data_IF_768830583124
#
_entry.id   IF_768830583124
#
_cell.length_a   1.000
_cell.length_b   1.000
_cell.length_c   1.000
_cell.angle_alpha   90.00
_cell.angle_beta   90.00
_cell.angle_gamma   90.00
#
_symmetry.space_group_name_H-M   'P 1'
#
loop_
_entity.id
_entity.type
_entity.pdbx_description
1 polymer ?
#
# COMPACT_ATOMS: atom_id res chain seq x y z
N UNK A 1 -16.08 -12.18 2.12
CA UNK A 1 -14.41 -11.86 1.63
C UNK A 1 -14.00 -13.14 1.54
N UNK A 2 -13.87 -14.70 2.31
CA UNK A 2 -13.68 -15.51 2.46
C UNK A 2 -14.77 -16.14 2.01
N UNK A 3 -14.95 -16.89 0.78
CA UNK A 3 -16.34 -17.83 0.08
C UNK A 3 -17.50 -16.67 -0.01
N UNK A 4 -17.23 -15.89 -0.69
CA UNK A 4 -18.07 -14.76 -0.75
C UNK A 4 -18.19 -14.90 -3.01
N UNK A 5 -19.13 -14.87 -3.61
CA UNK A 5 -18.93 -14.42 -5.14
C UNK A 5 -18.29 -13.53 -5.07
N UNK A 6 -17.36 -13.61 -6.29
CA UNK A 6 -16.70 -12.61 -6.75
C UNK A 6 -17.13 -11.29 -7.12
N UNK A 7 -18.77 -11.73 -8.06
CA UNK A 7 -20.15 -11.01 -8.03
C UNK A 7 -20.48 -9.84 -7.29
N UNK A 8 -20.10 -10.36 -5.69
CA UNK A 8 -20.46 -9.55 -4.53
C UNK A 8 -19.47 -8.67 -3.93
N UNK A 9 -18.18 -9.01 -4.57
CA UNK A 9 -17.36 -7.97 -4.13
C UNK A 9 -17.37 -6.32 -5.20
N UNK A 10 -18.10 -6.40 -6.22
CA UNK A 10 -18.74 -4.97 -6.62
C UNK A 10 -20.24 -4.59 -6.76
N UNK A 11 -20.21 -3.64 -5.90
CA UNK A 11 -21.43 -3.13 -5.81
C UNK A 11 -21.59 -2.18 -7.14
N UNK A 12 -22.95 -2.10 -7.06
CA UNK A 12 -23.67 -1.34 -8.50
C UNK A 12 -24.03 -0.09 -8.31
N UNK A 13 -24.37 -0.19 -6.97
CA UNK A 13 -25.22 1.34 -6.58
C UNK A 13 -24.42 2.34 -6.07
N UNK A 14 -23.45 1.76 -4.90
CA UNK A 14 -22.45 2.56 -4.26
C UNK A 14 -20.89 2.42 -4.23
N UNK A 15 -20.38 3.21 -4.19
CA UNK A 15 -18.44 3.34 -3.96
C UNK A 15 -18.38 2.77 -2.51
N UNK A 16 -19.45 3.28 -1.75
CA UNK A 16 -19.42 3.91 0.05
C UNK A 16 -19.39 2.07 0.20
N UNK A 17 -18.75 2.49 2.09
CA UNK A 17 -19.11 1.14 2.85
C UNK A 17 -21.17 0.57 2.59
N UNK A 18 -21.03 -0.25 2.66
CA UNK A 18 -22.37 -1.03 2.27
C UNK A 18 -22.72 -1.07 3.86
N UNK A 19 -21.96 -1.02 4.75
CA UNK A 19 -22.33 -1.73 6.20
C UNK A 19 -22.85 -2.93 6.75
N UNK A 20 -23.40 -2.75 7.98
CA UNK A 20 -24.05 -3.91 8.30
C UNK A 20 -25.92 -3.27 8.26
N UNK A 21 -26.55 -4.46 8.25
CA UNK A 21 -27.83 -3.58 8.16
C UNK A 21 -28.43 -3.76 9.77
N UNK A 22 -28.63 -3.14 10.71
CA UNK A 22 -28.92 -2.95 12.00
C UNK A 22 -30.04 -2.63 12.80
N UNK A 23 -31.11 -2.16 11.38
CA UNK A 23 -32.03 -1.70 12.15
C UNK A 23 -33.37 -0.68 10.79
N UNK A 24 -34.47 -0.48 11.35
CA UNK A 24 -34.83 0.35 10.79
C UNK A 24 -35.79 1.63 11.56
N UNK A 25 -35.80 2.86 10.85
CA UNK A 25 -36.82 4.24 11.54
C UNK A 25 -38.00 3.70 11.32
N UNK A 26 -38.17 3.47 13.30
CA UNK A 26 -39.89 3.43 13.71
C UNK A 26 -41.02 4.34 13.11
N UNK A 27 -40.39 5.94 13.83
CA UNK A 27 -41.01 6.94 13.68
C UNK A 27 -39.74 8.06 13.54
N UNK A 28 -40.07 9.68 13.30
CA UNK A 28 -39.40 10.79 14.03
C UNK A 28 -40.12 11.39 14.16
N UNK A 29 -39.67 12.17 14.92
CA UNK A 29 -40.73 13.23 16.30
C UNK A 29 -39.90 14.52 16.82
N UNK A 30 -40.25 15.44 16.36
CA UNK A 30 -39.56 16.97 16.81
C UNK A 30 -37.72 16.55 16.82
N UNK A 31 -37.80 16.23 15.94
CA UNK A 31 -35.86 16.12 15.26
C UNK A 31 -34.87 15.29 15.94
N UNK A 32 -35.89 14.23 16.98
CA UNK A 32 -35.41 13.11 17.04
C UNK A 32 -35.75 12.05 16.65
N UNK A 33 -34.77 10.92 16.29
CA UNK A 33 -35.11 9.53 15.45
C UNK A 33 -35.19 8.43 16.21
N UNK A 34 -36.17 7.98 16.29
CA UNK A 34 -36.50 6.66 17.11
C UNK A 34 -36.62 5.27 15.50
N UNK A 35 -35.32 4.39 16.44
CA UNK A 35 -34.71 3.28 15.66
C UNK A 35 -35.32 2.12 15.81
N UNK A 36 -35.89 1.34 15.86
CA UNK A 36 -35.82 -0.19 16.04
C UNK A 36 -34.95 -1.39 15.77
N UNK A 37 -34.35 -1.97 16.17
CA UNK A 37 -33.03 -2.56 16.68
C UNK A 37 -33.29 -4.40 16.19
N UNK A 38 -32.73 -4.50 15.17
CA UNK A 38 -32.16 -5.99 14.47
C UNK A 38 -30.89 -6.60 15.44
N UNK A 39 -30.10 -5.51 15.61
CA UNK A 39 -28.58 -6.01 15.82
C UNK A 39 -28.52 -5.08 17.48
N UNK A 40 -27.17 -5.36 17.70
CA UNK A 40 -27.15 -4.89 19.08
C UNK A 40 -26.47 -3.28 18.98
N UNK A 41 -26.25 -2.55 19.20
CA UNK A 41 -25.29 -1.36 18.41
C UNK A 41 -24.82 -0.57 20.18
N UNK A 42 -23.67 0.11 19.64
CA UNK A 42 -22.93 0.67 20.91
C UNK A 42 -22.71 2.20 20.59
N UNK A 43 -22.71 3.03 22.29
CA UNK A 43 -22.60 4.38 21.37
C UNK A 43 -21.52 4.49 20.62
N UNK A 44 -20.82 5.17 19.84
CA UNK A 44 -20.18 5.92 18.92
C UNK A 44 -19.51 4.94 17.93
N UNK A 45 -20.50 3.80 17.88
CA UNK A 45 -21.01 3.14 16.27
C UNK A 45 -21.51 4.03 15.30
N UNK A 46 -20.49 4.07 14.08
CA UNK A 46 -21.28 4.77 13.08
C UNK A 46 -22.16 4.47 12.38
N UNK A 47 -23.57 5.08 12.10
CA UNK A 47 -24.76 4.46 11.29
C UNK A 47 -25.28 5.65 10.19
N UNK A 48 -25.57 5.33 9.21
CA UNK A 48 -26.05 5.72 8.08
C UNK A 48 -27.28 5.34 7.74
N UNK A 49 -28.36 6.13 7.46
CA UNK A 49 -30.02 5.71 7.04
C UNK A 49 -29.73 6.09 5.06
N UNK A 50 -30.25 4.53 4.77
CA UNK A 50 -30.05 3.99 3.41
C UNK A 50 -31.17 4.51 3.19
N UNK A 51 -31.23 6.13 2.57
CA UNK A 51 -32.18 7.37 1.89
C UNK A 51 -31.20 7.56 0.69
N UNK A 52 -31.94 8.14 -0.36
CA UNK A 52 -31.76 8.71 -1.67
C UNK A 52 -30.31 10.03 -0.81
N UNK A 53 -30.53 10.21 0.09
CA UNK A 53 -28.88 11.86 0.52
C UNK A 53 -28.31 10.68 1.52
N UNK A 54 -28.27 9.24 1.69
CA UNK A 54 -27.25 8.22 2.52
C UNK A 54 -26.55 9.32 3.57
N UNK A 55 -27.38 9.75 4.40
CA UNK A 55 -26.80 10.88 5.26
C UNK A 55 -26.54 9.78 6.76
N UNK A 56 -25.21 9.87 7.04
CA UNK A 56 -25.05 9.08 8.03
C UNK A 56 -24.20 10.10 9.91
N UNK A 57 -24.29 9.47 10.63
CA UNK A 57 -23.91 10.26 12.17
C UNK A 57 -22.90 9.25 12.64
N UNK A 58 -22.41 9.54 13.90
CA UNK A 58 -21.82 8.93 14.84
C UNK A 58 -22.96 8.79 16.14
N UNK A 59 -23.17 7.77 16.61
CA UNK A 59 -23.71 8.16 17.68
C UNK A 59 -23.48 8.31 18.76
N UNK A 60 -23.43 9.80 19.31
CA UNK A 60 -22.68 10.43 20.36
C UNK A 60 -23.28 10.20 21.60
N UNK A 61 -24.95 9.94 21.66
CA UNK A 61 -25.25 9.34 22.48
C UNK A 61 -27.25 8.86 22.11
N UNK A 62 -27.43 8.33 22.69
CA UNK A 62 -28.14 7.08 22.68
C UNK A 62 -29.33 6.61 23.73
N UNK A 63 -30.61 6.68 23.57
CA UNK A 63 -31.68 6.64 24.83
C UNK A 63 -32.60 5.26 24.25
N UNK A 64 -32.83 4.73 25.63
CA UNK A 64 -33.72 3.52 25.64
C UNK A 64 -34.93 3.90 26.59
N UNK A 65 -35.70 3.73 26.20
CA UNK A 65 -37.22 5.07 27.26
C UNK A 65 -36.57 5.55 28.26
N UNK A 66 -36.09 6.70 27.14
CA UNK A 66 -35.84 8.15 27.30
C UNK A 66 -34.89 8.17 28.53
N UNK A 67 -33.76 6.58 28.84
CA UNK A 67 -32.42 6.66 29.58
C UNK A 67 -31.50 6.81 28.86
N UNK A 68 -30.09 7.41 29.17
CA UNK A 68 -29.08 7.37 28.02
C UNK A 68 -28.39 5.98 28.36
N UNK A 69 -28.35 5.38 27.33
CA UNK A 69 -27.60 3.88 27.62
C UNK A 69 -26.50 4.00 26.44
N UNK A 70 -25.25 3.13 27.13
CA UNK A 70 -24.20 2.92 26.50
C UNK A 70 -23.96 1.70 25.01
N UNK A 71 -25.30 0.81 25.56
CA UNK A 71 -25.28 -0.14 24.59
C UNK A 71 -26.88 -0.59 24.44
N UNK A 72 -27.59 -0.79 23.25
CA UNK A 72 -28.69 -1.44 22.74
C UNK A 72 -28.52 -2.98 22.77
N UNK A 73 -29.55 -3.64 22.68
CA UNK A 73 -30.03 -4.72 22.66
C UNK A 73 -30.66 -4.78 21.31
N UNK A 74 -30.78 -6.13 20.38
CA UNK A 74 -31.78 -6.41 19.31
C UNK A 74 -33.19 -6.32 20.30
N UNK A 75 -33.92 -6.11 19.41
CA UNK A 75 -35.58 -6.03 19.36
C UNK A 75 -35.78 -4.82 20.28
N UNK A 76 -34.81 -3.61 20.83
CA UNK A 76 -35.07 -2.40 21.75
C UNK A 76 -35.39 -1.70 20.74
N UNK A 77 -36.01 -0.37 20.87
CA UNK A 77 -35.79 1.55 20.14
C UNK A 77 -34.92 2.17 20.80
N UNK A 78 -33.94 2.72 19.70
CA UNK A 78 -33.39 3.77 20.44
C UNK A 78 -34.20 4.95 19.99
N UNK A 79 -33.66 5.94 20.79
CA UNK A 79 -33.59 7.13 20.41
C UNK A 79 -32.34 7.99 20.39
N UNK A 80 -32.38 8.86 19.32
CA UNK A 80 -31.38 9.94 19.02
C UNK A 80 -31.84 11.03 18.59
N UNK A 81 -31.46 12.12 19.69
CA UNK A 81 -31.87 13.47 19.89
C UNK A 81 -31.30 14.43 18.72
N UNK A 82 -32.15 15.43 18.52
CA UNK A 82 -31.25 17.03 17.48
C UNK A 82 -30.61 16.45 16.74
N UNK A 83 -30.97 15.27 15.79
CA UNK A 83 -30.52 14.98 14.39
C UNK A 83 -30.32 16.55 13.23
N UNK A 84 -29.92 16.79 12.51
CA UNK A 84 -29.77 17.94 11.91
C UNK A 84 -29.90 17.82 10.70
N UNK A 85 -30.60 16.59 9.93
CA UNK A 85 -30.76 16.21 8.84
C UNK A 85 -32.34 15.33 8.92
N UNK A 86 -33.36 15.73 7.64
CA UNK A 86 -34.46 15.12 7.81
C UNK A 86 -34.25 13.36 7.45
N UNK A 87 -34.83 12.29 7.95
CA UNK A 87 -35.13 11.19 8.01
C UNK A 87 -36.82 11.14 7.39
N UNK A 88 -36.96 9.89 6.72
CA UNK A 88 -38.43 9.32 6.28
C UNK A 88 -38.48 7.89 7.32
N UNK A 89 -39.28 8.00 7.44
CA UNK A 89 -40.35 6.62 8.42
C UNK A 89 -39.85 5.59 7.70
N UNK A 90 -39.99 4.18 8.18
CA UNK A 90 -39.14 3.16 7.52
C UNK A 90 -37.89 3.05 6.79
N UNK A 91 -36.96 3.87 7.15
CA UNK A 91 -35.88 4.15 6.05
C UNK A 91 -35.15 2.92 6.98
N UNK A 92 -34.48 2.04 6.67
CA UNK A 92 -33.31 1.04 6.74
C UNK A 92 -31.84 1.88 7.08
N UNK A 93 -31.68 1.21 8.14
CA UNK A 93 -30.19 1.70 8.87
C UNK A 93 -29.12 0.79 9.13
N UNK A 94 -28.02 1.95 8.48
CA UNK A 94 -26.53 0.18 8.30
C UNK A 94 -25.81 0.73 9.02
N UNK A 95 -24.96 -0.23 9.91
CA UNK A 95 -23.71 0.11 10.86
C UNK A 95 -22.54 0.35 9.72
N UNK A 96 -21.94 1.51 9.54
CA UNK A 96 -20.77 1.68 9.19
C UNK A 96 -19.18 1.64 9.44
N UNK A 97 -19.32 1.55 10.79
CA UNK A 97 -18.27 1.55 11.69
C UNK A 97 -18.75 0.88 13.08
N UNK A 98 -18.36 0.05 14.04
CA UNK A 98 -18.30 -0.31 15.03
C UNK A 98 -17.06 -0.54 15.68
N UNK A 99 -17.35 0.78 16.69
CA UNK A 99 -16.65 1.31 17.97
C UNK A 99 -16.32 0.08 19.09
N UNK A 100 -16.89 -1.18 18.94
CA UNK A 100 -16.40 -2.17 19.67
C UNK A 100 -15.01 -3.23 18.93
N UNK A 101 -15.48 -3.39 17.79
CA UNK A 101 -14.38 -4.02 17.06
C UNK A 101 -13.71 -3.34 16.77
N UNK A 102 -13.04 -1.83 16.32
CA UNK A 102 -12.30 -0.66 16.39
C UNK A 102 -11.14 -1.11 17.65
N UNK A 103 -11.97 -0.68 19.12
CA UNK A 103 -11.38 -1.03 20.04
C UNK A 103 -10.42 -2.30 20.05
N UNK A 104 -11.59 -3.01 20.06
CA UNK A 104 -10.55 -4.25 19.97
C UNK A 104 -9.79 -4.68 18.72
N UNK A 105 -9.51 -3.89 18.00
CA UNK A 105 -8.37 -4.66 16.94
C UNK A 105 -7.53 -3.13 17.55
N UNK A 106 -7.85 -1.99 18.04
CA UNK A 106 -6.91 -1.66 18.48
C UNK A 106 -5.95 -1.91 19.94
N UNK A 107 -6.99 -2.81 20.62
CA UNK A 107 -6.12 -2.83 21.91
C UNK A 107 -5.19 -4.57 21.75
N UNK A 108 -5.72 -5.47 20.51
CA UNK A 108 -5.00 -6.10 20.06
C UNK A 108 -3.75 -5.38 19.60
N UNK A 109 -3.63 -4.83 18.64
CA UNK A 109 -2.46 -4.04 17.96
C UNK A 109 -1.68 -2.99 19.16
N UNK A 110 -2.29 -3.14 20.58
CA UNK A 110 -1.37 -2.59 21.50
C UNK A 110 -1.38 -3.62 22.38
N UNK A 111 -1.01 -5.00 22.03
CA UNK A 111 -0.68 -6.14 22.29
C UNK A 111 0.24 -6.28 20.80
N UNK A 112 1.34 -5.46 21.11
CA UNK A 112 2.60 -5.58 20.01
C UNK A 112 3.29 -6.34 21.07
N UNK A 113 4.05 -7.01 20.29
CA UNK A 113 4.56 -8.08 20.65
C UNK A 113 5.64 -7.51 21.66
N UNK A 114 5.52 -7.13 23.09
CA UNK A 114 6.28 -7.21 23.91
C UNK A 114 7.34 -7.62 24.44
N UNK A 115 8.97 -7.96 23.77
CA UNK A 115 10.12 -8.87 23.76
C UNK A 115 10.35 -8.74 25.63
N UNK A 116 10.19 -10.00 26.29
CA UNK A 116 10.36 -10.56 27.29
C UNK A 116 11.38 -10.10 27.58
N UNK A 117 12.20 -9.75 28.69
CA UNK A 117 13.71 -9.67 29.25
C UNK A 117 13.54 -9.84 30.65
N UNK A 118 15.05 -10.19 30.95
CA UNK A 118 15.08 -10.34 32.32
C UNK A 118 15.76 -9.61 33.28
N UNK A 119 15.72 -8.87 34.25
CA UNK A 119 16.94 -8.51 34.83
C UNK A 119 17.61 -8.36 36.18
N UNK A 120 18.61 -8.04 36.57
CA UNK A 120 19.31 -8.27 38.05
C UNK A 120 19.81 -7.09 38.42
N UNK A 121 19.39 -6.93 39.65
CA UNK A 121 19.89 -5.72 40.35
C UNK A 121 20.82 -6.27 41.37
N UNK A 122 22.04 -5.54 41.56
CA UNK A 122 23.10 -5.75 42.56
C UNK A 122 23.20 -4.54 43.58
N UNK A 123 22.57 -4.30 44.99
CA UNK A 123 22.91 -3.45 45.82
C UNK A 123 23.74 -3.77 46.96
N UNK A 124 24.60 -3.72 47.49
CA UNK A 124 25.26 -3.95 48.63
C UNK A 124 25.43 -2.46 49.48
N UNK A 125 25.53 -2.31 50.78
CA UNK A 125 26.15 -1.02 51.42
C UNK A 125 28.01 -0.54 50.91
N UNK A 126 28.34 0.35 50.66
CA UNK A 126 29.29 1.10 50.19
C UNK A 126 29.98 0.31 49.09
N UNK A 127 29.11 -0.42 48.28
CA UNK A 127 29.01 -0.90 46.51
C UNK A 127 28.51 -0.26 46.07
N UNK A 128 28.76 0.08 44.66
CA UNK A 128 27.73 0.76 43.74
C UNK A 128 27.05 -0.20 43.16
N UNK A 129 25.54 0.24 42.80
CA UNK A 129 24.66 -0.17 42.22
C UNK A 129 25.03 -0.39 41.04
N UNK A 130 24.55 -1.58 40.51
CA UNK A 130 24.33 -2.34 39.24
C UNK A 130 23.07 -2.80 38.70
N UNK A 131 22.83 -2.93 38.00
CA UNK A 131 21.37 -3.56 36.61
C UNK A 131 22.43 -3.86 35.80
N UNK A 132 21.65 -5.20 35.59
CA UNK A 132 21.94 -6.07 34.45
C UNK A 132 20.46 -6.38 33.75
N UNK A 133 20.35 -6.26 32.32
CA UNK A 133 19.29 -6.84 31.54
C UNK A 133 20.02 -7.93 30.78
N UNK A 134 19.21 -8.92 30.72
CA UNK A 134 19.57 -10.07 29.46
C UNK A 134 18.11 -10.01 28.71
N UNK A 135 18.58 -10.43 27.77
CA UNK A 135 17.79 -10.55 26.32
C UNK A 135 18.47 -11.92 25.23
N UNK A 136 18.16 -13.13 25.32
CA UNK A 136 18.57 -14.09 24.87
C UNK A 136 20.06 -14.50 25.24
N UNK A 137 20.81 -13.94 23.84
CA UNK A 137 22.14 -14.59 24.23
C UNK A 137 23.07 -13.13 24.75
N UNK A 138 22.28 -12.06 24.81
CA UNK A 138 22.70 -10.69 24.92
C UNK A 138 22.61 -10.30 26.28
N UNK A 139 24.05 -9.64 26.83
CA UNK A 139 23.42 -9.01 28.56
C UNK A 139 23.97 -7.75 28.25
N UNK A 140 23.53 -7.00 29.58
CA UNK A 140 23.53 -5.88 29.46
C UNK A 140 24.13 -4.96 30.98
N UNK A 141 25.09 -4.46 30.80
CA UNK A 141 25.24 -3.90 32.78
C UNK A 141 26.04 -2.98 32.87
N UNK A 142 24.71 -2.01 33.40
CA UNK A 142 25.43 -0.62 33.91
C UNK A 142 25.47 -0.43 35.88
N UNK A 143 26.46 0.62 36.10
CA UNK A 143 27.33 0.54 37.18
C UNK A 143 26.93 2.14 37.41
N UNK A 144 26.57 2.24 38.75
CA UNK A 144 26.00 3.70 39.20
C UNK A 144 27.14 3.70 40.15
N UNK A 145 27.30 5.00 40.89
CA UNK A 145 28.08 5.29 42.63
C UNK A 145 27.27 4.70 43.46
N UNK A 146 28.07 4.86 44.34
CA UNK A 146 27.92 4.11 45.58
C UNK A 146 26.83 4.10 46.51
N UNK A 147 26.24 2.94 46.90
CA UNK A 147 25.12 2.99 47.57
C UNK A 147 25.28 3.09 49.29
N UNK A 148 24.36 4.06 49.49
CA UNK A 148 24.68 4.87 51.04
C UNK A 148 23.94 3.87 52.23
N UNK A 149 24.37 3.76 53.25
CA UNK A 149 23.08 3.69 54.39
C UNK A 149 22.15 4.37 54.55
N UNK A 150 21.41 3.39 54.86
CA UNK A 150 19.85 4.31 55.23
C UNK A 150 20.37 4.91 56.28
N UNK A 151 19.93 6.38 56.73
CA UNK A 151 19.50 7.26 57.81
C UNK A 151 18.10 7.37 58.20
N UNK A 152 17.50 7.62 58.07
CA UNK A 152 15.93 6.97 57.85
C UNK A 152 15.39 6.62 56.69
N UNK A 153 14.08 5.28 56.94
CA UNK A 153 13.26 5.25 56.04
C UNK A 153 13.66 4.93 54.76
N UNK A 154 14.80 3.28 54.67
CA UNK A 154 15.15 3.07 53.61
C UNK A 154 14.33 2.83 52.13
N UNK A 155 15.16 2.68 50.77
CA UNK A 155 14.25 2.74 49.82
C UNK A 155 13.84 1.08 49.95
N UNK A 156 12.25 0.43 50.49
CA UNK A 156 12.63 -0.82 49.97
C UNK A 156 12.74 -1.51 48.95
N UNK A 157 13.01 -2.84 49.43
CA UNK A 157 13.06 -3.91 47.81
C UNK A 157 12.18 -3.48 46.90
N UNK A 158 10.88 -3.75 47.21
CA UNK A 158 10.29 -3.76 46.34
C UNK A 158 9.95 -2.16 45.43
N UNK A 159 10.26 -1.10 45.99
CA UNK A 159 10.46 0.08 45.57
C UNK A 159 11.34 0.25 44.52
N UNK A 160 12.48 -0.57 44.66
CA UNK A 160 14.02 -0.18 43.88
C UNK A 160 13.17 -1.42 42.50
N UNK A 161 12.80 -2.39 42.82
CA UNK A 161 11.98 -3.42 41.63
C UNK A 161 10.76 -2.43 40.94
N UNK A 162 10.20 -1.70 41.34
CA UNK A 162 9.15 -0.96 40.61
C UNK A 162 10.02 0.09 39.87
N UNK A 163 10.74 0.41 40.28
CA UNK A 163 11.04 1.44 39.43
C UNK A 163 11.61 0.62 37.77
N UNK A 164 12.64 0.11 38.54
CA UNK A 164 13.40 -0.78 37.29
C UNK A 164 12.42 -1.41 36.40
N UNK A 165 11.37 -1.52 36.49
CA UNK A 165 10.63 -2.40 35.98
C UNK A 165 9.85 -1.61 34.98
N UNK A 166 9.93 -0.02 35.21
CA UNK A 166 9.12 0.75 34.09
C UNK A 166 9.72 0.63 32.95
N UNK A 167 9.32 0.38 31.75
CA UNK A 167 9.46 0.61 30.84
C UNK A 167 8.17 1.44 29.47
N UNK A 168 7.73 1.76 29.99
CA UNK A 168 6.07 2.08 29.36
C UNK A 168 6.46 3.01 27.99
N UNK A 169 7.19 3.11 27.41
CA UNK A 169 7.59 4.09 25.89
C UNK A 169 8.78 3.19 25.29
N UNK A 170 8.98 2.01 25.59
CA UNK A 170 9.67 0.75 24.74
C UNK A 170 8.56 -0.12 24.72
N UNK A 171 8.69 -1.71 23.94
CA UNK A 171 8.24 -2.53 23.20
C UNK A 171 8.38 -3.27 24.02
N UNK A 172 9.01 -3.43 25.32
CA UNK A 172 9.53 -4.59 26.44
C UNK A 172 8.72 -4.70 27.32
N UNK A 173 8.96 -6.02 28.31
CA UNK A 173 8.59 -5.85 29.23
C UNK A 173 9.22 -7.07 30.23
N UNK A 174 9.78 -7.13 31.57
CA UNK A 174 10.38 -7.77 32.31
C UNK A 174 9.72 -8.83 32.68
N UNK A 175 9.88 -10.10 32.37
CA UNK A 175 9.60 -12.03 32.81
C UNK A 175 10.34 -11.85 34.37
N UNK A 176 11.17 -11.59 34.86
CA UNK A 176 12.21 -11.70 35.94
C UNK A 176 12.58 -10.40 36.08
N UNK A 177 12.86 -10.10 37.65
CA UNK A 177 13.93 -9.36 38.03
C UNK A 177 14.34 -9.67 39.72
N UNK A 178 15.78 -10.30 38.93
CA UNK A 178 16.15 -10.94 40.31
C UNK A 178 17.03 -9.77 41.27
N UNK A 179 16.73 -9.48 42.65
CA UNK A 179 17.59 -8.53 43.66
C UNK A 179 18.60 -9.34 44.55
N UNK A 180 20.21 -8.54 44.45
CA UNK A 180 20.86 -9.05 45.42
C UNK A 180 21.42 -7.69 45.58
N UNK A 181 21.35 -8.04 47.75
CA UNK A 181 21.09 -6.67 48.29
C UNK A 181 20.90 -6.41 49.48
N UNK A 182 21.91 -5.75 50.42
CA UNK A 182 21.07 -5.96 51.93
C UNK A 182 19.54 -4.94 51.75
N UNK A 183 19.12 -5.16 53.01
CA UNK A 183 17.95 -5.18 53.29
C UNK A 183 17.81 -3.25 53.61
N UNK A 184 18.87 -2.79 54.56
CA UNK A 184 18.64 -1.48 54.99
C UNK A 184 19.76 -0.69 53.78
N UNK A 185 19.46 -0.66 52.71
CA UNK A 185 19.58 0.24 51.29
C UNK A 185 19.46 1.70 51.47
N UNK A 186 19.93 3.12 50.98
CA UNK A 186 19.00 4.03 50.22
C UNK A 186 19.74 3.99 49.37
N UNK A 187 19.17 4.41 48.57
CA UNK A 187 19.38 4.68 46.88
C UNK A 187 18.41 5.79 46.41
N UNK A 188 18.99 7.35 45.98
CA UNK A 188 18.20 8.11 45.60
C UNK A 188 16.89 7.50 44.16
N UNK A 189 15.76 8.10 43.93
CA UNK A 189 15.20 7.42 42.55
C UNK A 189 15.93 8.11 41.90
N UNK A 190 16.32 9.26 41.55
CA UNK A 190 17.12 9.73 40.02
C UNK A 190 18.18 8.86 39.79
N UNK A 191 19.26 8.54 40.61
CA UNK A 191 19.82 7.26 40.32
C UNK A 191 19.48 6.11 40.00
N UNK A 192 18.07 5.55 40.42
CA UNK A 192 17.58 4.14 39.74
C UNK A 192 16.81 4.83 38.14
N UNK A 193 16.05 5.83 38.21
CA UNK A 193 15.87 6.34 36.96
C UNK A 193 16.97 6.78 36.02
N UNK A 194 17.96 7.33 36.11
CA UNK A 194 19.37 7.73 35.20
C UNK A 194 19.93 5.88 34.93
N UNK A 195 20.00 5.31 35.86
CA UNK A 195 21.20 3.72 35.81
C UNK A 195 19.66 3.06 34.89
N UNK A 196 18.68 2.62 35.01
CA UNK A 196 17.64 2.53 34.10
C UNK A 196 17.60 2.63 32.93
N UNK A 197 17.26 4.11 32.60
CA UNK A 197 16.87 4.72 31.15
C UNK A 197 18.56 4.08 30.23
N UNK A 198 19.77 4.79 31.32
CA UNK A 198 21.11 4.23 30.43
C UNK A 198 21.27 2.85 30.08
N UNK A 199 20.63 1.94 30.56
CA UNK A 199 20.76 -0.04 30.15
C UNK A 199 19.37 0.35 29.36
N UNK A 200 18.59 0.88 29.61
CA UNK A 200 17.26 0.58 28.92
C UNK A 200 17.96 0.98 27.14
N UNK A 201 18.65 2.60 26.73
CA UNK A 201 19.08 3.59 25.95
C UNK A 201 20.01 2.14 25.19
N UNK A 202 21.20 1.96 25.70
CA UNK A 202 21.85 0.73 25.45
C UNK A 202 21.42 -0.36 24.82
N UNK A 203 20.36 -1.13 25.34
CA UNK A 203 19.47 -2.42 24.66
C UNK A 203 18.54 -1.27 23.96
N UNK A 204 17.87 -0.50 23.52
CA UNK A 204 17.85 -0.01 22.17
C UNK A 204 18.74 0.34 21.06
N UNK A 205 19.70 0.71 21.29
CA UNK A 205 20.58 0.62 20.58
C UNK A 205 21.07 -0.45 19.64
N UNK A 206 21.26 -2.03 20.75
CA UNK A 206 21.60 -3.17 20.44
C UNK A 206 20.39 -3.74 19.22
N UNK A 207 19.13 -3.44 19.37
CA UNK A 207 17.46 -3.39 18.59
C UNK A 207 17.65 -2.55 17.14
N UNK A 208 18.54 -1.17 17.30
CA UNK A 208 18.53 -0.32 16.32
C UNK A 208 19.80 -0.39 15.96
N UNK A 209 20.45 -1.13 15.98
CA UNK A 209 21.97 -1.22 15.01
C UNK A 209 21.20 -1.75 13.51
N UNK A 210 21.47 -0.46 12.98
CA UNK A 210 21.32 -1.26 11.86
C UNK A 210 21.38 -2.36 10.95
N UNK A 211 20.98 -3.27 10.38
CA UNK A 211 21.14 -4.41 10.20
C UNK A 211 22.21 -3.83 8.84
N UNK A 212 23.32 -4.29 9.19
CA UNK A 212 24.74 -4.31 8.34
C UNK A 212 24.19 -4.33 7.11
N UNK A 213 23.98 -3.10 6.39
CA UNK A 213 23.57 -3.22 4.99
C UNK A 213 25.01 -3.58 4.23
N UNK A 214 24.30 -5.03 4.14
CA UNK A 214 25.40 -5.73 2.92
C UNK A 214 25.23 -5.70 1.74
N UNK A 215 26.28 -4.32 1.40
CA UNK A 215 26.29 -3.84 0.20
C UNK A 215 27.00 -5.49 -0.50
N UNK A 216 25.78 -6.20 -1.05
CA UNK A 216 26.27 -6.51 -2.05
C UNK A 216 26.42 -6.59 -3.63
N UNK A 217 28.17 -6.44 -3.68
CA UNK A 217 28.60 -5.77 -5.00
C UNK A 217 28.17 -6.77 -6.10
N UNK A 218 26.86 -6.34 -6.70
CA UNK A 218 25.99 -7.10 -7.91
C UNK A 218 27.13 -7.13 -9.21
N UNK A 219 27.91 -7.89 -9.33
CA UNK A 219 28.48 -7.76 -10.25
C UNK A 219 27.85 -8.10 -11.96
N UNK A 220 27.08 -6.57 -12.19
CA UNK A 220 26.40 -6.47 -13.65
C UNK A 220 27.59 -7.20 -14.56
N UNK A 221 26.68 -8.10 -15.30
CA UNK A 221 26.91 -8.70 -16.31
C UNK A 221 27.00 -7.70 -17.17
N UNK A 222 27.24 -7.13 -17.89
CA UNK A 222 27.55 -6.03 -18.84
C UNK A 222 26.20 -5.87 -19.24
N UNK A 223 24.71 -5.34 -19.44
CA UNK A 223 24.21 -5.22 -20.42
C UNK A 223 24.36 -4.34 -21.80
N UNK A 224 24.59 -5.64 -22.89
CA UNK A 224 25.12 -5.53 -23.83
C UNK A 224 23.99 -4.41 -24.95
N UNK A 225 24.90 -3.43 -25.07
CA UNK A 225 24.84 -2.01 -25.57
C UNK A 225 24.27 -2.61 -26.84
N UNK A 226 22.33 -2.18 -26.89
CA UNK A 226 22.11 -2.37 -28.28
C UNK A 226 22.85 -1.57 -29.20
N UNK A 227 22.94 -1.92 -30.88
CA UNK A 227 23.70 -0.62 -31.71
C UNK A 227 22.54 -0.27 -32.32
N UNK A 228 21.28 -0.47 -32.26
CA UNK A 228 20.20 -0.08 -32.97
C UNK A 228 19.82 1.76 -32.03
N UNK A 229 19.32 2.18 -33.12
CA UNK A 229 19.66 3.38 -32.55
C UNK A 229 17.98 3.72 -32.11
N UNK A 230 17.17 2.70 -32.36
CA UNK A 230 15.09 2.78 -32.10
C UNK A 230 15.44 1.07 -31.92
N UNK A 231 14.67 0.88 -30.52
CA UNK A 231 14.23 -0.53 -30.48
C UNK A 231 12.87 -0.68 -29.93
N UNK A 232 12.02 -0.87 -30.75
CA UNK A 232 10.36 -1.28 -30.55
C UNK A 232 10.15 -2.14 -29.35
N UNK A 233 9.17 -2.01 -28.21
CA UNK A 233 8.54 -2.92 -28.06
C UNK A 233 6.85 -2.38 -28.18
N UNK A 234 6.31 -3.90 -28.89
CA UNK A 234 4.69 -3.58 -28.88
C UNK A 234 3.66 -4.59 -28.95
N UNK A 235 3.08 -4.69 -28.10
CA UNK A 235 2.33 -5.28 -27.29
C UNK A 235 1.02 -5.13 -27.97
N UNK A 236 0.17 -5.75 -28.54
CA UNK A 236 -1.32 -5.83 -29.46
C UNK A 236 -2.00 -7.13 -28.92
N UNK A 237 -3.44 -7.02 -29.33
CA UNK A 237 -4.65 -8.01 -29.15
C UNK A 237 -4.79 -8.43 -30.57
N UNK A 238 -3.86 -7.76 -31.71
CA UNK A 238 -4.70 -7.67 -33.08
C UNK A 238 -3.28 -8.29 -33.56
N UNK A 239 -3.64 -9.04 -34.64
CA UNK A 239 -3.04 -9.74 -35.73
C UNK A 239 -2.55 -8.88 -36.39
N UNK A 240 -1.22 -8.08 -36.40
CA UNK A 240 -0.72 -7.40 -37.90
C UNK A 240 0.65 -8.24 -38.54
N UNK A 241 -0.27 -8.54 -39.97
CA UNK A 241 0.21 -9.10 -41.08
C UNK A 241 1.34 -7.70 -41.85
N UNK A 242 2.77 -7.69 -41.85
CA UNK A 242 3.63 -6.48 -42.54
C UNK A 242 4.15 -5.41 -41.50
N UNK A 243 4.70 -6.46 -40.09
CA UNK A 243 5.22 -4.91 -39.48
C UNK A 243 6.48 -5.84 -39.00
N UNK A 244 7.74 -6.05 -39.89
CA UNK A 244 9.06 -6.74 -39.88
C UNK A 244 10.00 -6.48 -38.62
N UNK A 245 10.03 -5.46 -37.81
CA UNK A 245 10.62 -5.25 -37.07
C UNK A 245 10.09 -4.74 -36.10
N UNK A 246 8.86 -6.01 -35.61
CA UNK A 246 8.42 -5.58 -34.16
C UNK A 246 8.74 -7.20 -33.10
N UNK A 247 9.31 -6.22 -31.93
CA UNK A 247 9.29 -7.91 -30.86
C UNK A 247 7.51 -7.66 -30.27
N UNK A 248 6.84 -9.00 -30.42
CA UNK A 248 5.22 -9.55 -29.70
C UNK A 248 6.10 -10.16 -28.29
N UNK A 249 6.53 -9.02 -27.57
CA UNK A 249 6.45 -9.18 -25.92
C UNK A 249 5.02 -10.13 -25.62
N UNK A 250 4.75 -11.29 -25.25
CA UNK A 250 3.91 -11.88 -24.35
C UNK A 250 4.31 -11.41 -22.85
N UNK A 251 2.86 -10.72 -22.42
CA UNK A 251 3.23 -10.32 -21.10
C UNK A 251 2.88 -11.50 -20.16
N UNK A 252 3.91 -12.23 -19.53
CA UNK A 252 3.61 -13.84 -18.74
C UNK A 252 3.15 -13.18 -17.61
N UNK A 253 1.36 -13.51 -17.34
CA UNK A 253 0.82 -13.32 -15.88
C UNK A 253 0.68 -14.77 -15.93
N UNK A 254 1.64 -15.37 -14.84
CA UNK A 254 1.69 -16.60 -14.40
C UNK A 254 0.57 -17.65 -14.85
N UNK A 255 0.77 -18.57 -15.52
CA UNK A 255 0.69 -20.30 -15.64
C UNK A 255 1.63 -21.19 -16.48
N UNK A 256 2.54 -20.32 -16.84
CA UNK A 256 3.97 -21.41 -17.39
C UNK A 256 4.92 -21.16 -17.08
N UNK A 257 5.79 -21.30 -16.46
CA UNK A 257 7.34 -21.67 -15.92
C UNK A 257 8.24 -21.44 -15.19
N UNK A 258 8.71 -22.57 -15.14
CA UNK A 258 9.63 -22.84 -13.72
C UNK A 258 10.80 -22.22 -12.96
N UNK A 259 9.99 -20.80 -13.06
CA UNK A 259 11.56 -19.90 -12.50
C UNK A 259 10.77 -19.19 -11.24
N UNK A 260 11.02 -20.21 -10.09
CA UNK A 260 10.13 -19.25 -8.57
C UNK A 260 11.35 -18.08 -7.91
N UNK A 261 12.05 -17.72 -9.17
CA UNK A 261 12.99 -16.28 -8.75
C UNK A 261 12.84 -15.02 -9.42
N UNK A 262 11.95 -14.65 -10.19
CA UNK A 262 11.51 -13.94 -11.41
C UNK A 262 10.38 -12.79 -10.34
N UNK A 263 10.64 -11.87 -11.17
CA UNK A 263 9.50 -10.46 -10.59
C UNK A 263 8.57 -10.51 -11.53
N UNK A 264 7.22 -9.71 -10.80
CA UNK A 264 6.11 -10.16 -11.31
C UNK A 264 5.70 -9.97 -12.98
N UNK A 265 6.26 -8.92 -13.42
CA UNK A 265 5.84 -8.16 -14.73
C UNK A 265 6.80 -7.96 -15.90
N UNK A 266 6.84 -8.99 -16.73
CA UNK A 266 8.11 -9.05 -17.66
C UNK A 266 7.64 -9.37 -19.44
N UNK A 267 8.37 -9.09 -20.23
CA UNK A 267 8.43 -9.64 -21.55
C UNK A 267 9.79 -10.28 -22.14
N UNK A 268 9.13 -11.54 -23.29
CA UNK A 268 10.16 -12.11 -23.23
C UNK A 268 10.52 -12.06 -24.75
N UNK A 269 11.48 -11.45 -25.51
CA UNK A 269 11.55 -11.46 -26.64
C UNK A 269 13.11 -12.39 -27.45
N UNK A 270 12.46 -13.74 -27.53
CA UNK A 270 13.42 -14.53 -28.37
C UNK A 270 14.12 -15.20 -26.66
N UNK A 271 15.44 -14.92 -26.66
CA UNK A 271 16.02 -15.09 -25.03
C UNK A 271 16.35 -14.06 -24.57
N UNK A 272 15.67 -12.85 -24.61
CA UNK A 272 15.96 -11.56 -24.60
C UNK A 272 14.60 -11.49 -22.83
N UNK A 273 15.00 -11.21 -21.45
CA UNK A 273 14.65 -11.03 -21.13
C UNK A 273 14.55 -10.06 -20.48
N UNK A 274 12.84 -9.25 -20.73
CA UNK A 274 13.14 -7.80 -20.69
C UNK A 274 12.08 -7.35 -19.41
N UNK A 275 12.21 -6.26 -18.55
CA UNK A 275 11.47 -5.83 -17.40
C UNK A 275 10.27 -4.85 -17.85
N UNK A 276 9.04 -4.64 -17.52
CA UNK A 276 7.85 -4.35 -18.31
C UNK A 276 7.45 -3.09 -17.19
N UNK A 277 7.42 -1.67 -17.68
CA UNK A 277 6.91 -0.51 -17.11
C UNK A 277 6.27 -0.80 -15.96
N UNK A 278 5.29 -2.18 -15.68
CA UNK A 278 4.60 -2.06 -14.82
C UNK A 278 5.91 -2.59 -13.27
N UNK A 279 6.95 -2.76 -13.39
CA UNK A 279 8.50 -3.64 -12.07
C UNK A 279 8.50 -2.79 -11.49
N UNK A 280 7.59 -0.99 -11.48
CA UNK A 280 8.27 -0.52 -10.53
C UNK A 280 9.71 0.14 -10.16
N UNK A 281 10.97 0.19 -11.70
CA UNK A 281 11.89 0.45 -11.42
C UNK A 281 12.16 1.88 -11.21
N UNK A 282 12.50 2.48 -9.64
CA UNK A 282 12.04 3.89 -9.56
C UNK A 282 13.66 4.32 -9.27
N UNK A 283 14.66 3.83 -9.10
CA UNK A 283 15.74 4.32 -8.63
C UNK A 283 17.07 3.11 -9.58
N UNK A 284 17.96 3.89 -9.50
CA UNK A 284 19.25 2.97 -10.36
C UNK A 284 19.91 1.49 -9.23
N UNK A 285 19.03 1.82 -8.08
CA UNK A 285 19.83 0.15 -7.40
C UNK A 285 18.62 -0.89 -7.94
N UNK A 286 17.08 -0.37 -8.36
CA UNK A 286 16.47 -1.43 -8.33
C UNK A 286 17.29 -1.44 -10.15
N UNK A 287 17.54 -1.31 -10.71
CA UNK A 287 18.50 -1.50 -11.88
C UNK A 287 19.12 -2.64 -11.97
N UNK A 288 20.36 -2.15 -10.72
CA UNK A 288 21.46 -3.20 -10.82
C UNK A 288 20.46 -4.81 -10.45
N UNK A 289 19.58 -4.64 -9.53
CA UNK A 289 18.55 -6.04 -9.10
C UNK A 289 18.59 -6.30 -10.30
N UNK A 290 17.60 -5.99 -11.19
CA UNK A 290 17.31 -6.73 -12.59
C UNK A 290 18.50 -7.07 -13.04
N UNK A 291 19.27 -6.03 -13.52
CA UNK A 291 20.35 -6.48 -14.30
C UNK A 291 20.73 -8.23 -13.73
N UNK A 292 21.29 -8.12 -12.45
CA UNK A 292 21.81 -9.05 -11.97
C UNK A 292 20.70 -10.41 -11.91
N UNK A 293 19.58 -10.70 -12.45
CA UNK A 293 18.76 -11.20 -12.22
C UNK A 293 18.23 -11.63 -13.93
N UNK A 294 19.45 -11.07 -14.80
CA UNK A 294 19.29 -11.68 -16.08
C UNK A 294 18.37 -10.90 -17.16
N UNK A 295 17.73 -9.72 -16.57
CA UNK A 295 16.85 -9.16 -17.61
C UNK A 295 18.02 -8.24 -18.12
N UNK A 296 17.50 -8.14 -19.39
CA UNK A 296 18.59 -7.56 -20.59
C UNK A 296 18.72 -6.23 -20.76
N UNK A 297 17.13 -5.97 -20.62
CA UNK A 297 16.39 -4.31 -21.17
C UNK A 297 15.00 -4.39 -19.66
N UNK A 298 15.41 -2.68 -19.24
CA UNK A 298 14.14 -2.66 -18.11
C UNK A 298 14.01 -1.38 -18.43
N UNK A 299 12.56 -1.53 -18.34
CA UNK A 299 11.23 -0.51 -19.11
C UNK A 299 11.43 0.33 -17.70
N UNK A 300 11.30 1.47 -17.34
CA UNK A 300 11.44 2.52 -16.25
C UNK A 300 9.75 2.78 -16.11
N UNK A 301 9.22 2.86 -14.79
CA UNK A 301 8.59 3.08 -14.14
C UNK A 301 7.73 4.26 -15.02
N UNK A 302 6.38 3.90 -15.41
CA UNK A 302 5.52 5.47 -15.38
C UNK A 302 5.06 6.29 -15.15
N UNK A 303 5.59 6.28 -13.82
CA UNK A 303 5.08 6.99 -12.23
C UNK A 303 6.04 8.26 -12.13
N UNK A 304 7.50 8.16 -13.19
CA UNK A 304 8.79 8.73 -13.17
C UNK A 304 8.39 10.07 -13.83
N UNK A 305 8.86 11.48 -13.20
CA UNK A 305 8.82 12.47 -13.91
C UNK A 305 10.43 12.58 -14.49
N UNK A 306 10.29 13.46 -15.48
CA UNK A 306 11.77 13.66 -16.39
C UNK A 306 13.21 13.53 -15.68
N UNK A 307 13.15 14.69 -14.43
CA UNK A 307 14.64 14.59 -13.84
C UNK A 307 14.88 13.43 -12.85
N UNK A 308 13.65 12.97 -12.50
CA UNK A 308 13.82 11.53 -11.74
C UNK A 308 14.78 10.32 -12.75
N UNK A 309 13.93 10.15 -13.90
CA UNK A 309 14.46 9.37 -15.16
C UNK A 309 15.93 9.81 -15.40
N UNK A 310 15.89 10.95 -15.39
CA UNK A 310 17.63 11.33 -15.65
C UNK A 310 18.59 11.21 -14.69
N UNK A 311 18.27 11.13 -13.37
CA UNK A 311 18.84 10.82 -12.40
C UNK A 311 19.07 9.35 -11.91
N UNK A 312 18.09 8.77 -12.23
CA UNK A 312 18.11 7.22 -12.60
C UNK A 312 19.06 6.38 -13.39
N UNK A 313 19.51 7.25 -14.09
CA UNK A 313 20.28 6.94 -15.47
C UNK A 313 21.62 7.13 -15.42
N UNK A 314 21.92 8.69 -14.30
CA UNK A 314 22.92 9.32 -14.43
C UNK A 314 23.76 8.98 -13.07
N UNK A 315 22.90 8.10 -12.00
CA UNK A 315 23.68 7.54 -10.78
C UNK A 315 23.74 6.13 -11.79
N UNK A 316 23.55 5.30 -12.29
CA UNK A 316 23.61 4.01 -12.83
C UNK A 316 25.30 4.48 -13.42
N UNK A 317 25.27 5.21 -14.04
CA UNK A 317 26.63 5.51 -15.40
C UNK A 317 27.63 5.89 -14.23
N UNK A 318 27.15 6.74 -13.13
CA UNK A 318 28.28 6.98 -11.85
C UNK A 318 28.76 5.93 -11.40
N UNK A 319 28.31 5.26 -11.26
CA UNK A 319 28.43 3.76 -10.25
C UNK A 319 29.21 2.68 -11.34
N UNK A 320 28.80 2.94 -12.76
CA UNK A 320 28.94 1.44 -13.75
C UNK A 320 29.93 2.08 -14.50
N UNK A 321 29.78 3.27 -14.62
CA UNK A 321 31.07 3.63 -16.12
C UNK A 321 30.46 3.36 -17.46
N UNK A 322 28.62 2.99 -17.56
CA UNK A 322 28.28 2.06 -18.61
C UNK A 322 27.01 2.44 -18.24
N UNK A 323 25.89 3.74 -19.53
CA UNK A 323 24.96 3.47 -19.95
C UNK A 323 24.31 2.24 -19.22
N UNK A 324 22.77 2.38 -18.72
CA UNK A 324 22.04 0.83 -18.45
C UNK A 324 21.08 1.06 -20.12
N UNK A 325 20.47 -0.04 -20.01
CA UNK A 325 19.50 -0.54 -21.03
C UNK A 325 18.19 -0.32 -20.61
N UNK A 326 17.98 0.90 -20.61
CA UNK A 326 16.56 1.16 -20.07
C UNK A 326 15.67 1.80 -21.44
N UNK A 327 14.31 1.54 -20.95
CA UNK A 327 12.92 1.40 -21.81
C UNK A 327 12.15 2.69 -21.28
N UNK A 328 11.27 3.45 -22.10
CA UNK A 328 9.98 4.18 -21.61
C UNK A 328 8.78 3.56 -22.56
N UNK A 329 7.83 3.60 -21.56
CA UNK A 329 6.41 3.49 -22.73
C UNK A 329 6.50 4.95 -23.34
N UNK A 330 6.33 5.00 -24.67
CA UNK A 330 6.03 6.51 -25.09
C UNK A 330 4.37 6.38 -25.66
N UNK A 331 3.84 5.12 -26.10
CA UNK A 331 2.06 5.50 -26.46
C UNK A 331 1.40 4.14 -25.51
N UNK A 332 0.21 4.79 -25.74
CA UNK A 332 -0.87 3.96 -25.33
C UNK A 332 -1.77 4.22 -23.72
N UNK A 333 -2.42 3.38 -23.32
CA UNK A 333 -3.22 3.72 -22.33
C UNK A 333 -2.42 2.66 -21.30
N UNK A 334 -2.65 3.89 -20.14
CA UNK A 334 -2.08 3.11 -18.65
C UNK A 334 -2.75 1.77 -18.06
N UNK A 335 -2.35 1.22 -17.64
CA UNK A 335 -3.47 -0.11 -16.68
C UNK A 335 -3.43 0.89 -15.47
N UNK A 336 -4.65 1.17 -15.23
CA UNK A 336 -4.93 1.97 -13.57
C UNK A 336 -5.44 0.65 -12.77
N UNK A 337 -5.95 -0.81 -13.18
CA UNK A 337 -6.39 -1.28 -11.96
C UNK A 337 -6.87 -2.66 -12.69
N UNK A 338 -6.47 -3.82 -12.31
CA UNK A 338 -6.64 -5.34 -12.74
C UNK A 338 -7.81 -5.88 -11.93
N UNK A 339 -8.54 -6.26 -12.76
CA UNK A 339 -9.65 -6.81 -11.65
C UNK A 339 -10.14 -8.48 -11.80
N UNK A 340 -10.12 -9.33 -10.84
CA UNK A 340 -10.78 -10.72 -11.29
C UNK A 340 -12.19 -10.70 -11.23
N UNK A 341 -12.90 -9.31 -10.58
CA UNK A 341 -14.22 -9.53 -11.00
C UNK A 341 -14.49 -8.70 -11.45
N UNK A 342 -15.20 -9.18 -13.11
CA UNK A 342 -15.88 -8.44 -14.10
C UNK A 342 -16.97 -7.48 -13.38
N UNK A 343 -16.43 -6.09 -13.95
CA UNK A 343 -17.60 -4.89 -13.48
C UNK A 343 -18.93 -4.91 -14.80
N UNK A 344 -18.47 -5.67 -16.07
CA UNK A 344 -19.48 -6.05 -17.01
C UNK A 344 -20.35 -6.89 -16.56
N UNK A 345 -19.86 -8.33 -15.91
CA UNK A 345 -20.67 -9.50 -15.61
C UNK A 345 -21.38 -8.95 -14.20
N UNK A 346 -20.91 -8.22 -13.11
CA UNK A 346 -21.39 -8.02 -12.43
C UNK A 346 -22.98 -6.99 -12.78
N UNK A 347 -22.76 -6.08 -13.36
CA UNK A 347 -23.88 -5.03 -13.87
C UNK A 347 -25.05 -5.78 -14.64
N UNK A 348 -24.83 -7.06 -15.86
CA UNK A 348 -25.59 -7.34 -16.80
C UNK A 348 -26.38 -9.04 -16.28
N UNK A 349 -25.55 -9.28 -15.24
CA UNK A 349 -25.49 -10.78 -15.51
C UNK A 349 -25.97 -11.48 -14.22
N UNK A 350 -25.09 -10.77 -12.93
CA UNK A 350 -25.12 -11.29 -11.50
C UNK A 350 -25.54 -12.71 -11.19
N UNK A 351 -25.23 -13.55 -12.18
CA UNK A 351 -24.73 -15.08 -11.68
C UNK A 351 -24.43 -15.48 -12.89
N UNK A 352 -23.92 -16.72 -12.93
CA UNK A 352 -22.77 -17.15 -14.27
C UNK A 352 -21.90 -16.82 -15.13
N UNK A 353 -20.38 -17.96 -15.20
CA UNK A 353 -19.96 -17.94 -15.88
C UNK A 353 -19.74 -17.23 -16.74
N UNK A 354 -18.85 -16.79 -17.31
CA UNK A 354 -18.44 -16.40 -18.86
C UNK A 354 -19.80 -15.06 -19.76
N UNK A 355 -20.03 -14.04 -19.34
CA UNK A 355 -21.33 -13.48 -20.29
C UNK A 355 -20.86 -13.47 -21.33
N UNK A 356 -19.50 -13.31 -21.84
CA UNK A 356 -19.30 -13.01 -22.96
C UNK A 356 -19.31 -11.59 -24.04
N UNK A 357 -20.14 -10.65 -23.07
CA UNK A 357 -20.73 -9.27 -23.51
C UNK A 357 -19.19 -8.32 -23.82
N UNK A 358 -18.13 -8.50 -23.10
CA UNK A 358 -17.17 -7.51 -23.87
C UNK A 358 -16.47 -8.22 -25.05
N UNK A 359 -16.45 -9.64 -25.26
CA UNK A 359 -16.49 -9.27 -26.44
C UNK A 359 -17.54 -9.35 -28.14
N UNK A 360 -18.41 -8.66 -27.69
CA UNK A 360 -19.38 -7.85 -28.53
C UNK A 360 -19.28 -6.26 -28.41
N UNK A 361 -18.93 -5.97 -27.79
CA UNK A 361 -19.21 -4.60 -27.59
C UNK A 361 -18.12 -3.55 -26.21
N UNK A 362 -17.55 -2.97 -26.72
CA UNK A 362 -16.86 -1.82 -26.11
C UNK A 362 -16.79 -1.39 -24.81
N UNK A 363 -16.69 -1.62 -23.54
CA UNK A 363 -17.69 -0.94 -22.10
C UNK A 363 -16.14 -0.03 -21.64
N UNK A 364 -16.87 1.04 -21.11
CA UNK A 364 -15.97 2.01 -20.50
C UNK A 364 -16.87 1.98 -18.61
N UNK A 365 -16.10 2.65 -17.63
CA UNK A 365 -16.60 3.45 -16.33
C UNK A 365 -16.72 4.93 -16.61
N UNK A 366 -17.44 5.13 -16.28
CA UNK A 366 -17.69 6.92 -16.41
C UNK A 366 -17.56 6.93 -15.06
N UNK A 367 -16.74 8.25 -15.43
CA UNK A 367 -16.79 9.23 -14.31
C UNK A 367 -17.67 10.14 -13.20
N UNK A 368 -17.34 11.23 -12.72
CA UNK A 368 -17.91 12.13 -12.36
C UNK A 368 -17.64 13.40 -12.92
N UNK A 369 -16.43 13.42 -13.84
CA UNK A 369 -16.62 14.56 -14.88
C UNK A 369 -16.44 14.13 -16.03
N UNK A 370 -17.77 13.06 -16.18
CA UNK A 370 -17.86 12.39 -17.24
C UNK A 370 -16.46 11.80 -18.49
N UNK A 371 -15.68 11.34 -17.63
CA UNK A 371 -13.89 10.86 -18.43
C UNK A 371 -14.56 9.32 -18.70
N UNK A 372 -13.88 9.00 -19.59
CA UNK A 372 -14.61 7.37 -19.91
C UNK A 372 -13.80 6.33 -20.12
N UNK A 373 -13.30 5.88 -18.83
CA UNK A 373 -12.46 4.57 -18.64
C UNK A 373 -12.67 3.26 -19.13
N UNK A 374 -12.19 2.69 -20.57
CA UNK A 374 -12.09 1.70 -21.26
C UNK A 374 -12.00 0.38 -20.49
N UNK A 375 -12.64 -0.67 -20.46
CA UNK A 375 -12.67 -1.80 -19.69
C UNK A 375 -12.23 -2.51 -20.86
N UNK A 376 -10.98 -3.50 -20.87
CA UNK A 376 -10.55 -4.63 -21.42
C UNK A 376 -10.54 -5.96 -20.79
N UNK A 377 -11.40 -7.03 -21.40
CA UNK A 377 -11.73 -8.33 -20.43
C UNK A 377 -10.37 -9.16 -21.51
N UNK A 378 -9.85 -10.52 -20.83
CA UNK A 378 -9.22 -11.52 -21.01
C UNK A 378 -10.55 -12.67 -21.16
N UNK A 379 -10.01 -13.96 -21.45
CA UNK A 379 -10.49 -15.00 -21.83
C UNK A 379 -11.12 -15.66 -20.27
N UNK A 380 -10.40 -15.06 -19.33
CA UNK A 380 -10.67 -15.66 -17.90
C UNK A 380 -11.40 -14.25 -17.05
N UNK A 381 -12.19 -13.39 -17.54
CA UNK A 381 -13.19 -12.13 -17.13
C UNK A 381 -12.17 -11.69 -16.42
N UNK A 382 -10.64 -11.74 -16.56
CA UNK A 382 -10.29 -10.60 -15.81
C UNK A 382 -10.03 -9.43 -16.64
N UNK A 383 -10.69 -7.99 -16.05
CA UNK A 383 -10.49 -7.24 -16.68
C UNK A 383 -9.44 -5.95 -16.15
N UNK A 384 -9.38 -5.66 -17.29
CA UNK A 384 -8.56 -4.30 -16.73
C UNK A 384 -8.98 -2.85 -17.62
N UNK A 385 -9.31 -1.76 -16.39
CA UNK A 385 -9.41 -0.57 -16.38
C UNK A 385 -8.35 0.26 -16.82
N UNK A 386 -8.80 0.98 -18.18
CA UNK A 386 -7.45 1.66 -19.11
C UNK A 386 -8.07 3.15 -18.37
N UNK A 387 -6.74 3.91 -18.47
CA UNK A 387 -6.73 5.54 -18.67
C UNK A 387 -7.94 5.84 -19.41
N UNK A 388 -8.56 6.98 -19.42
CA UNK A 388 -9.25 7.54 -20.31
C UNK A 388 -8.24 8.13 -21.23
N UNK A 389 -6.90 8.63 -20.97
CA UNK A 389 -6.67 9.24 -21.56
C UNK A 389 -5.20 8.67 -22.43
N UNK A 390 -4.56 8.76 -23.49
CA UNK A 390 -3.72 8.37 -24.42
C UNK A 390 -2.44 9.21 -23.81
N UNK A 391 -1.20 8.21 -23.46
CA UNK A 391 -0.32 8.40 -22.96
C UNK A 391 0.67 8.97 -24.65
N UNK A 392 1.13 10.00 -24.60
CA UNK A 392 2.23 10.26 -26.44
C UNK A 392 3.16 11.32 -25.96
N UNK A 393 4.49 10.45 -26.02
CA UNK A 393 5.67 11.01 -25.58
C UNK A 393 6.72 10.82 -26.85
N UNK A 394 5.49 10.28 -28.17
CA UNK A 394 6.79 10.68 -29.58
C UNK A 394 6.90 11.87 -30.24
N UNK A 395 6.65 12.55 -29.49
CA UNK A 395 7.02 14.36 -29.54
C UNK A 395 8.34 14.78 -28.84
N UNK A 396 8.64 14.07 -27.87
CA UNK A 396 9.85 14.25 -27.16
C UNK A 396 10.80 12.99 -27.21
N UNK A 397 10.71 12.35 -28.54
CA UNK A 397 11.94 11.58 -28.90
C UNK A 397 13.09 11.92 -28.67
N UNK A 398 13.26 13.10 -28.85
CA UNK A 398 14.80 13.75 -28.96
C UNK A 398 15.20 13.81 -27.87
N UNK A 399 14.21 14.14 -26.74
CA UNK A 399 14.64 14.37 -25.27
C UNK A 399 14.90 13.25 -24.37
N UNK A 400 14.26 12.35 -24.92
CA UNK A 400 14.45 10.82 -24.99
C UNK A 400 15.96 10.12 -24.81
N UNK A 401 16.38 10.44 -26.49
CA UNK A 401 17.66 10.39 -26.82
C UNK A 401 18.75 10.87 -26.19
N UNK A 402 18.76 12.08 -25.57
CA UNK A 402 19.48 12.65 -25.19
C UNK A 402 19.93 12.04 -23.81
N UNK A 403 18.45 11.78 -23.14
CA UNK A 403 18.80 10.62 -21.75
C UNK A 403 19.68 9.79 -21.87
N UNK A 404 20.48 9.27 -22.96
CA UNK A 404 20.15 7.59 -23.41
C UNK A 404 19.51 6.80 -23.32
N UNK A 405 18.26 7.10 -23.63
CA UNK A 405 16.87 6.40 -23.64
C UNK A 405 16.82 5.72 -25.38
N UNK A 406 17.07 4.65 -25.44
CA UNK A 406 17.10 3.89 -26.73
C UNK A 406 15.61 2.67 -27.25
N UNK A 407 15.22 2.39 -26.44
CA UNK A 407 14.26 1.59 -26.18
C UNK A 407 12.75 2.36 -25.83
N UNK A 408 11.60 2.12 -26.40
CA UNK A 408 10.29 2.53 -26.76
C UNK A 408 9.52 1.21 -26.57
N UNK A 409 8.63 1.44 -25.85
CA UNK A 409 7.16 0.89 -25.55
C UNK A 409 6.08 1.21 -25.99
N UNK A 410 5.58 0.89 -26.88
CA UNK A 410 4.60 1.29 -27.36
C UNK A 410 3.14 -0.04 -27.09
N UNK A 411 2.07 0.82 -26.52
CA UNK A 411 1.07 -0.42 -25.58
C UNK A 411 -0.23 -0.21 -26.67
N UNK A 412 -0.86 -0.52 -27.54
CA UNK A 412 -2.07 -0.99 -28.45
C UNK A 412 -2.84 -1.74 -27.99
N UNK A 413 -4.01 -1.07 -27.44
CA UNK A 413 -5.33 -1.84 -26.83
C UNK A 413 -6.69 -1.62 -27.78
N UNK A 414 -6.95 -0.56 -28.26
CA UNK A 414 -8.31 -0.12 -28.85
C UNK A 414 -8.49 0.45 -30.29
N UNK A 415 -6.80 0.63 -30.42
CA UNK A 415 -6.35 0.74 -31.40
C UNK A 415 -6.45 0.45 -32.66
N UNK A 416 -7.21 0.49 -33.82
CA UNK A 416 -7.35 -0.46 -35.31
C UNK A 416 -5.89 -0.53 -36.12
N UNK A 417 -6.08 -1.03 -36.96
CA UNK A 417 -5.03 -1.38 -37.92
C UNK A 417 -4.31 -0.17 -38.21
N UNK A 418 -4.50 0.67 -39.24
CA UNK A 418 -4.32 1.74 -39.55
C UNK A 418 -4.15 3.16 -38.71
N UNK A 419 -4.53 2.76 -37.68
CA UNK A 419 -4.00 3.90 -36.37
C UNK A 419 -3.17 3.23 -36.22
N UNK A 420 -2.62 2.24 -35.84
CA UNK A 420 -1.75 1.76 -35.50
C UNK A 420 -0.70 1.77 -36.79
N UNK A 421 -1.03 1.40 -37.56
CA UNK A 421 0.23 1.82 -38.44
C UNK A 421 0.86 3.44 -38.68
N UNK A 422 0.20 4.01 -38.42
CA UNK A 422 0.57 5.68 -38.67
C UNK A 422 1.20 6.43 -37.33
N UNK A 423 0.82 5.76 -35.96
CA UNK A 423 1.33 5.66 -34.67
C UNK A 423 2.90 5.30 -35.00
N UNK A 424 3.13 4.30 -35.65
CA UNK A 424 4.37 3.58 -35.69
C UNK A 424 5.24 3.89 -36.76
N UNK A 425 4.77 5.02 -37.92
CA UNK A 425 5.53 6.04 -38.93
C UNK A 425 6.01 6.82 -38.11
N UNK A 426 4.73 7.49 -37.23
CA UNK A 426 5.09 8.61 -36.68
C UNK A 426 6.45 8.38 -36.10
N UNK A 427 6.90 7.38 -35.27
CA UNK A 427 7.81 6.85 -34.38
C UNK A 427 9.02 7.31 -35.15
N UNK A 428 9.07 6.47 -36.42
CA UNK A 428 9.89 6.18 -37.19
C UNK A 428 10.63 7.74 -37.81
N UNK A 429 9.58 8.16 -38.25
CA UNK A 429 9.95 9.74 -39.16
C UNK A 429 9.83 11.05 -37.77
N UNK A 430 10.12 10.37 -36.40
CA UNK A 430 10.39 11.34 -35.28
C UNK A 430 9.59 12.94 -35.78
N UNK A 431 8.13 12.73 -36.03
CA UNK A 431 7.18 13.75 -36.07
C UNK A 431 7.35 14.37 -35.75
N UNK A 432 7.19 16.13 -35.41
CA UNK A 432 7.53 17.34 -34.89
C UNK A 432 5.95 17.71 -34.88
N UNK A 433 5.20 17.55 -35.87
CA UNK A 433 3.99 18.29 -36.06
C UNK A 433 2.49 18.16 -35.66
N UNK A 434 1.84 18.75 -35.41
CA UNK A 434 1.00 18.85 -34.45
C UNK A 434 -0.95 18.09 -35.38
N UNK A 435 -0.33 17.82 -36.12
CA UNK A 435 -1.17 17.02 -37.10
C UNK A 435 -1.76 15.70 -37.47
N UNK A 436 -1.57 14.73 -36.29
CA UNK A 436 -2.06 13.18 -36.52
C UNK A 436 -3.21 12.58 -36.05
N UNK A 437 -3.26 13.44 -35.21
CA UNK A 437 -5.04 12.74 -34.23
C UNK A 437 -5.41 14.31 -33.98
N UNK A 438 -6.62 14.26 -34.75
CA UNK A 438 -7.84 15.22 -34.05
C UNK A 438 -8.41 15.13 -33.03
N UNK A 439 -8.10 15.25 -31.92
CA UNK A 439 -8.62 15.01 -30.75
C UNK A 439 -7.62 15.71 -29.55
N UNK A 440 -8.00 16.96 -28.66
CA UNK A 440 -7.81 17.67 -27.81
C UNK A 440 -6.78 17.16 -26.87
N UNK A 441 -5.61 17.73 -26.42
CA UNK A 441 -4.57 17.50 -25.21
C UNK A 441 -3.92 15.74 -25.19
N UNK A 442 -2.47 15.86 -25.95
CA UNK A 442 -1.86 14.96 -25.72
C UNK A 442 -1.74 15.17 -24.18
N UNK A 443 -1.68 13.48 -23.39
CA UNK A 443 -1.25 13.19 -22.35
C UNK A 443 0.13 13.57 -22.08
N UNK A 444 1.12 13.36 -21.53
CA UNK A 444 2.05 13.17 -21.05
C UNK A 444 2.36 12.95 -19.63
N UNK A 445 1.22 12.20 -19.21
CA UNK A 445 1.68 11.45 -18.25
C UNK A 445 1.97 12.06 -16.25
N UNK A 446 2.85 11.15 -16.32
CA UNK A 446 3.62 11.88 -15.23
C UNK A 446 5.18 12.24 -15.47
N UNK A 447 5.45 12.28 -16.59
CA UNK A 447 6.88 12.82 -17.39
C UNK A 447 7.37 14.18 -16.81
N UNK A 448 6.14 15.33 -16.92
CA UNK A 448 6.00 16.40 -16.58
C UNK A 448 5.75 16.53 -15.58
N UNK A 449 4.81 15.96 -14.57
CA UNK A 449 4.79 16.06 -13.50
C UNK A 449 4.45 14.46 -12.48
N UNK A 450 5.63 14.64 -11.83
CA UNK A 450 5.49 13.44 -10.61
C UNK A 450 4.44 13.53 -9.74
N UNK A 451 3.99 11.46 -9.77
CA UNK A 451 2.98 11.49 -8.97
C UNK A 451 3.26 11.80 -7.56
N UNK A 452 2.52 12.24 -6.96
CA UNK A 452 2.50 12.66 -5.44
C UNK A 452 2.40 11.43 -4.21
#
# INVERSE_FOLDING_TARGET
>A
MFNESIFSLLNQNSSSHQGERIGYVKYVKNNNIYIFLEKNIHRLDGIRFNDNKQNGLQIQKMFVNHTPVEEAKKGQIIEIKNVSFLVKNDVEVIRTSSYLLIKKVEEENKKIYKRKISGRITAYKNKPLIFEIFIGKAKIKKVSSLVQTALNKGTSKERIIDQFTKVNSLPLTFEKIEFNGDEDIFVPISQINELRNSALDELVKLFTKENKIIKNEYSCSSSKESEKLLNLTITSKIKYQNIDTLTKANRINFKHLNYEKMMVDYFVEGNLLIASPYCNITNSYALDAYFAFNYQKCFLSNELDKDSIKNIIDDYYFRHQIYPNVGLQIYGRLEMMIMKSCPIGTYYHNQKDHCNRCKKNQFYLKDRMNALFPLISDENCITTVLDYRILYLINRLDELKNMHIKNYYLSFTLENEDEAKKIIENVYNNFNEENTLNNSSYYLGHYIRRAL
#
